data_IF_364562730232
#
_entry.id   IF_364562730232
#
_cell.length_a   1.000
_cell.length_b   1.000
_cell.length_c   1.000
_cell.angle_alpha   90.00
_cell.angle_beta   90.00
_cell.angle_gamma   90.00
#
_symmetry.space_group_name_H-M   'P 1'
#
loop_
_entity.id
_entity.type
_entity.pdbx_description
1 polymer ?
#
# COMPACT_ATOMS: atom_id res chain seq x y z
N UNK A 1 6.86 -0.19 23.77
CA UNK A 1 7.56 0.03 21.93
C UNK A 1 7.06 -1.88 21.75
N UNK A 2 7.00 -2.07 20.87
CA UNK A 2 7.27 -3.62 20.43
C UNK A 2 8.51 -3.55 18.94
N UNK A 3 9.04 -4.68 19.50
CA UNK A 3 9.86 -5.60 18.66
C UNK A 3 9.64 -6.19 17.22
N UNK A 4 10.21 -5.71 16.02
CA UNK A 4 9.81 -6.65 15.30
C UNK A 4 11.29 -7.13 14.77
N UNK A 5 11.42 -8.26 14.68
CA UNK A 5 12.61 -8.87 14.12
C UNK A 5 12.63 -9.27 12.86
N UNK A 6 13.37 -8.55 12.21
CA UNK A 6 13.89 -8.92 10.70
C UNK A 6 15.11 -9.40 10.60
N UNK A 7 15.40 -10.17 9.55
CA UNK A 7 16.83 -10.79 9.18
C UNK A 7 17.71 -9.15 9.31
N UNK A 8 18.67 -9.74 9.66
CA UNK A 8 20.37 -8.68 9.03
C UNK A 8 20.66 -8.24 7.59
N UNK A 9 20.08 -8.84 7.17
CA UNK A 9 20.82 -9.15 6.22
C UNK A 9 19.90 -7.26 5.17
N UNK A 10 19.89 -7.79 3.87
CA UNK A 10 19.18 -7.33 3.19
C UNK A 10 17.90 -6.47 3.54
N UNK A 11 17.49 -4.62 3.90
CA UNK A 11 16.50 -4.12 4.43
C UNK A 11 15.25 -3.99 3.67
N UNK A 12 14.17 -4.20 4.00
CA UNK A 12 12.96 -4.51 3.37
C UNK A 12 12.89 -2.71 3.03
N UNK A 13 13.58 -1.43 3.42
CA UNK A 13 13.61 -0.33 2.98
C UNK A 13 13.66 0.55 4.25
N UNK A 14 13.22 1.62 4.58
CA UNK A 14 13.20 2.83 5.69
C UNK A 14 11.50 2.41 5.84
N UNK A 15 11.81 2.63 7.47
CA UNK A 15 10.29 2.66 8.50
C UNK A 15 10.71 3.88 8.84
N UNK A 16 9.65 4.91 8.59
CA UNK A 16 8.97 6.70 9.08
C UNK A 16 7.85 6.12 9.79
N UNK A 17 7.66 7.46 10.69
CA UNK A 17 6.95 8.13 11.69
C UNK A 17 6.36 9.00 11.59
N UNK A 18 5.36 9.00 11.84
CA UNK A 18 4.41 10.77 11.79
C UNK A 18 5.11 11.56 12.25
N UNK A 19 5.14 12.20 11.48
CA UNK A 19 6.15 13.67 12.32
C UNK A 19 4.82 14.24 13.66
N UNK A 20 5.51 14.19 14.93
CA UNK A 20 4.39 14.97 15.96
C UNK A 20 4.02 17.00 15.47
N UNK A 21 4.93 17.63 14.73
CA UNK A 21 4.55 18.69 14.58
C UNK A 21 3.54 18.99 13.17
N UNK A 22 4.21 18.00 12.36
CA UNK A 22 2.76 18.13 11.34
C UNK A 22 2.31 16.66 10.57
N UNK A 23 1.43 16.31 10.91
CA UNK A 23 -0.05 14.83 10.52
C UNK A 23 0.72 14.48 9.13
N UNK A 24 0.72 15.04 8.28
CA UNK A 24 0.84 15.27 7.08
C UNK A 24 2.38 14.98 6.51
N UNK A 25 3.25 14.70 7.27
CA UNK A 25 4.90 14.77 7.02
C UNK A 25 5.20 13.80 7.69
N UNK A 26 6.15 12.51 7.50
CA UNK A 26 6.98 11.56 7.63
C UNK A 26 7.92 11.66 7.61
N UNK A 27 8.74 11.43 8.83
CA UNK A 27 9.97 11.39 9.72
C UNK A 27 10.56 10.09 9.99
N UNK A 28 11.87 9.83 9.16
CA UNK A 28 12.76 8.64 9.26
C UNK A 28 12.81 8.42 10.75
N UNK A 29 12.82 6.65 10.41
CA UNK A 29 13.08 6.44 12.16
C UNK A 29 14.11 5.35 12.08
N UNK A 30 14.11 4.17 10.99
CA UNK A 30 15.54 3.46 10.89
C UNK A 30 15.03 2.69 9.35
N UNK A 31 15.98 1.66 9.35
CA UNK A 31 15.71 0.76 8.27
C UNK A 31 14.93 -0.73 8.82
N UNK A 32 14.60 -1.03 8.16
CA UNK A 32 13.55 -2.33 7.50
C UNK A 32 14.79 -3.57 8.23
N UNK A 33 15.43 -3.46 9.19
CA UNK A 33 15.75 -4.81 9.05
C UNK A 33 16.72 -5.02 10.48
N UNK A 34 16.99 -6.58 10.72
CA UNK A 34 17.44 -6.72 12.40
C UNK A 34 16.48 -6.16 13.20
N UNK A 35 16.57 -5.78 14.31
CA UNK A 35 15.94 -5.29 15.42
C UNK A 35 15.58 -4.31 15.48
N UNK A 36 14.00 -3.73 15.29
CA UNK A 36 13.13 -2.88 14.66
C UNK A 36 12.59 -2.64 16.46
N UNK A 37 12.47 -1.57 16.96
CA UNK A 37 11.51 -1.09 17.87
C UNK A 37 11.04 0.02 17.19
N UNK A 38 9.41 -0.69 17.50
CA UNK A 38 8.43 0.61 16.82
C UNK A 38 7.73 1.09 18.45
N UNK A 39 8.12 2.49 18.27
CA UNK A 39 7.60 3.11 19.94
C UNK A 39 5.21 2.74 19.67
N UNK A 40 4.43 2.05 20.54
CA UNK A 40 3.14 2.21 20.46
C UNK A 40 2.41 3.41 20.59
N UNK A 41 1.14 3.54 19.66
CA UNK A 41 0.34 4.57 19.73
C UNK A 41 0.82 5.93 18.25
N UNK A 42 1.71 5.34 17.68
CA UNK A 42 2.40 6.03 16.66
C UNK A 42 1.76 5.31 15.29
N UNK A 43 1.54 6.26 14.54
CA UNK A 43 1.78 5.83 13.03
C UNK A 43 2.92 5.25 11.95
N UNK A 44 3.36 4.20 11.43
CA UNK A 44 4.33 3.92 10.75
C UNK A 44 3.89 3.85 9.63
N UNK A 45 5.06 4.32 8.44
CA UNK A 45 4.85 4.25 7.02
C UNK A 45 6.17 3.20 6.95
N UNK A 46 6.08 2.01 6.05
CA UNK A 46 7.38 1.56 5.11
C UNK A 46 7.30 1.79 3.91
N UNK A 47 8.49 2.81 4.05
CA UNK A 47 9.10 2.96 2.13
C UNK A 47 9.89 1.87 1.71
N UNK A 48 9.42 1.07 0.59
CA UNK A 48 10.05 -0.22 0.39
C UNK A 48 11.16 0.30 -0.74
N UNK A 49 12.40 -0.47 -0.57
CA UNK A 49 13.49 -0.05 -1.61
C UNK A 49 13.06 -0.33 -3.28
N UNK A 50 13.38 0.93 -3.57
CA UNK A 50 13.27 1.17 -5.38
C UNK A 50 14.04 0.59 -6.12
N UNK A 51 15.28 0.42 -5.39
CA UNK A 51 16.42 0.04 -6.51
C UNK A 51 16.73 -1.37 -6.69
N UNK A 52 15.98 -2.23 -5.42
CA UNK A 52 15.90 -3.48 -5.78
C UNK A 52 14.68 -4.62 -5.31
N UNK A 53 14.77 -5.67 -5.74
CA UNK A 53 13.75 -6.83 -5.29
C UNK A 53 13.64 -6.65 -3.63
N UNK A 54 12.62 -6.70 -2.99
CA UNK A 54 12.62 -7.05 -1.36
C UNK A 54 11.86 -7.98 -1.32
N UNK A 55 12.18 -8.98 -0.01
CA UNK A 55 11.34 -10.29 0.30
C UNK A 55 10.15 -9.54 0.91
N UNK A 56 8.83 -8.98 0.30
CA UNK A 56 7.83 -9.01 0.64
C UNK A 56 6.76 -9.90 1.75
N UNK A 57 7.51 -10.97 1.66
CA UNK A 57 7.12 -12.17 2.95
C UNK A 57 7.45 -11.62 4.53
N UNK A 58 8.56 -10.76 4.29
CA UNK A 58 8.72 -10.61 5.57
C UNK A 58 8.06 -9.72 6.06
N UNK A 59 6.97 -8.92 5.62
CA UNK A 59 5.72 -8.03 6.00
C UNK A 59 4.81 -8.87 6.97
N UNK A 60 4.62 -9.98 7.09
CA UNK A 60 3.84 -10.46 7.86
C UNK A 60 4.97 -11.20 9.68
N UNK A 61 5.68 -10.27 9.84
CA UNK A 61 6.45 -10.02 11.15
C UNK A 61 5.94 -8.78 11.55
N UNK A 62 5.51 -8.20 11.25
CA UNK A 62 4.86 -6.65 11.73
C UNK A 62 3.38 -7.07 12.58
N UNK A 63 3.28 -6.55 13.55
CA UNK A 63 1.96 -7.01 14.10
C UNK A 63 0.69 -6.18 13.52
N UNK A 64 -0.69 -6.97 13.20
CA UNK A 64 -1.75 -6.49 12.78
C UNK A 64 -1.88 -4.89 13.08
N UNK A 65 -1.65 -4.37 12.56
CA UNK A 65 -2.35 -2.88 12.52
C UNK A 65 -1.18 -1.48 12.83
N UNK A 66 -0.02 -2.36 12.89
CA UNK A 66 0.87 -1.59 13.20
C UNK A 66 1.53 -0.71 12.01
N UNK A 67 1.20 -1.07 10.70
CA UNK A 67 1.79 -0.66 9.19
C UNK A 67 0.17 0.37 9.12
N UNK A 68 0.69 1.78 9.45
CA UNK A 68 -0.64 2.27 8.98
C UNK A 68 -0.03 2.64 7.65
N UNK A 69 0.56 2.76 7.27
CA UNK A 69 1.08 3.01 5.52
C UNK A 69 1.99 2.34 4.58
N UNK A 70 1.94 1.64 3.23
CA UNK A 70 3.74 1.17 2.69
C UNK A 70 3.57 2.18 1.53
N UNK A 71 4.90 2.62 1.01
CA UNK A 71 5.11 3.14 0.09
C UNK A 71 5.73 2.07 -0.40
N UNK A 72 5.20 1.38 -1.94
CA UNK A 72 5.67 0.66 -2.86
C UNK A 72 5.73 1.21 -4.12
N UNK A 73 5.71 2.25 -4.43
CA UNK A 73 6.15 3.76 -5.09
C UNK A 73 7.12 2.96 -5.80
N UNK A 74 7.42 2.94 -7.39
CA UNK A 74 8.42 2.27 -8.19
C UNK A 74 9.18 1.55 -7.75
N UNK A 75 9.12 0.29 -6.71
CA UNK A 75 9.63 -0.51 -5.97
C UNK A 75 9.31 -2.04 -7.34
N UNK A 76 10.50 -2.60 -7.10
CA UNK A 76 10.33 -3.68 -7.91
C UNK A 76 9.27 -5.12 -7.51
N UNK A 77 8.27 -4.00 -7.17
CA UNK A 77 7.17 -5.19 -7.03
C UNK A 77 5.92 -6.12 -8.14
N UNK A 78 5.88 -6.71 -7.71
CA UNK A 78 5.06 -7.91 -9.10
C UNK A 78 3.95 -8.19 -8.20
N UNK A 79 3.30 -8.74 -9.61
CA UNK A 79 1.67 -9.64 -8.99
C UNK A 79 1.74 -10.37 -7.52
N UNK A 80 2.49 -11.39 -7.89
CA UNK A 80 2.99 -12.22 -6.02
C UNK A 80 2.97 -11.57 -5.22
N UNK A 81 3.50 -10.20 -5.23
CA UNK A 81 3.85 -9.85 -4.14
C UNK A 81 2.53 -9.03 -3.25
N UNK A 82 1.57 -9.17 -3.88
CA UNK A 82 0.25 -8.50 -3.55
C UNK A 82 -0.62 -9.42 -2.62
N UNK A 83 0.01 -10.99 -2.37
CA UNK A 83 -0.58 -11.89 -1.43
C UNK A 83 0.01 -11.27 0.16
N UNK A 84 1.33 -10.76 -0.41
CA UNK A 84 2.34 -10.64 0.83
C UNK A 84 1.75 -9.31 1.48
N UNK A 85 1.18 -8.49 0.24
CA UNK A 85 0.84 -6.91 0.95
C UNK A 85 -0.33 -7.11 1.82
N UNK A 86 -0.97 -7.92 0.85
CA UNK A 86 -3.10 -8.33 1.44
C UNK A 86 -2.53 -8.69 3.05
N UNK A 87 -1.51 -9.50 3.57
CA UNK A 87 -1.80 -10.04 4.85
C UNK A 87 -1.06 -8.96 5.93
N UNK A 88 -1.04 -7.60 5.26
CA UNK A 88 -0.87 -6.58 6.34
C UNK A 88 -1.84 -5.96 6.76
N UNK A 89 -2.98 -6.89 7.34
CA UNK A 89 -4.11 -5.89 8.10
C UNK A 89 -4.31 -4.90 8.76
N UNK A 90 -5.31 -4.08 8.36
CA UNK A 90 -5.23 -2.55 9.29
C UNK A 90 -4.34 -1.84 8.66
N UNK A 91 -4.15 -2.11 7.66
CA UNK A 91 -3.50 -0.75 6.19
C UNK A 91 -4.37 0.15 6.17
N UNK A 92 -4.01 1.24 6.16
CA UNK A 92 -4.46 2.72 5.77
C UNK A 92 -4.64 3.56 4.48
N UNK A 93 -2.74 2.92 4.10
CA UNK A 93 -2.89 3.96 2.94
C UNK A 93 -1.76 2.79 2.08
N UNK A 94 -1.68 2.70 1.20
CA UNK A 94 -0.99 1.61 0.22
C UNK A 94 -0.67 2.59 -1.50
N UNK A 95 0.76 2.83 -1.53
CA UNK A 95 0.87 3.41 -2.88
C UNK A 95 1.80 2.32 -4.15
N UNK A 96 1.26 1.79 -5.14
CA UNK A 96 2.09 0.95 -6.15
C UNK A 96 2.10 1.74 -7.30
N UNK A 97 2.02 2.96 -7.46
CA UNK A 97 2.60 3.64 -8.41
C UNK A 97 3.67 3.07 -9.09
N UNK A 98 3.41 3.36 -10.77
CA UNK A 98 4.56 2.82 -10.96
C UNK A 98 5.44 1.42 -11.25
N UNK A 99 4.58 1.19 -10.60
CA UNK A 99 5.14 -0.67 -10.58
C UNK A 99 4.26 -1.43 -11.48
N UNK A 100 5.35 -2.52 -12.46
CA UNK A 100 4.39 -3.60 -13.14
C UNK A 100 3.19 -4.27 -12.76
N UNK A 101 2.25 -4.17 -11.45
CA UNK A 101 1.10 -4.42 -11.41
C UNK A 101 -0.44 -4.91 -11.46
N UNK A 102 -0.74 -6.04 -12.31
CA UNK A 102 -1.66 -5.72 -13.19
C UNK A 102 -3.25 -5.89 -12.04
N UNK A 103 -4.49 -5.78 -12.33
CA UNK A 103 -5.92 -6.61 -12.07
C UNK A 103 -5.97 -7.47 -11.39
N UNK A 104 -4.53 -8.29 -11.32
CA UNK A 104 -4.69 -9.65 -10.82
C UNK A 104 -4.10 -8.92 -9.53
N UNK A 105 -2.96 -8.63 -9.09
CA UNK A 105 -2.42 -8.17 -7.65
C UNK A 105 -4.24 -7.46 -7.22
N UNK A 106 -4.95 -6.68 -7.92
CA UNK A 106 -6.19 -5.31 -6.97
C UNK A 106 -7.09 -6.84 -6.50
N UNK A 107 -7.08 -7.88 -7.27
CA UNK A 107 -8.07 -9.43 -6.86
C UNK A 107 -7.35 -9.94 -5.35
N UNK A 108 -6.07 -9.88 -5.07
CA UNK A 108 -6.02 -10.04 -3.92
C UNK A 108 -5.93 -9.00 -2.48
N UNK A 109 -5.48 -7.56 -3.27
CA UNK A 109 -5.20 -6.68 -1.75
C UNK A 109 -7.27 -6.21 -2.15
N UNK A 110 -8.17 -7.03 -2.50
CA UNK A 110 -9.39 -6.75 -1.97
C UNK A 110 -9.44 -7.54 -0.43
N UNK A 111 -8.80 -7.81 0.23
CA UNK A 111 -8.97 -8.00 1.47
C UNK A 111 -8.30 -6.85 2.34
N UNK A 112 -7.90 -6.24 2.25
CA UNK A 112 -7.15 -4.77 2.70
C UNK A 112 -8.78 -3.82 3.15
N UNK A 113 -9.87 -4.61 3.80
CA UNK A 113 -10.74 -3.50 4.14
C UNK A 113 -11.04 -2.30 5.02
N UNK A 114 -9.42 -2.12 5.40
CA UNK A 114 -9.53 -0.61 6.22
C UNK A 114 -9.23 -0.20 5.68
N UNK A 115 -8.08 -0.24 3.94
CA UNK A 115 -7.72 0.87 2.84
C UNK A 115 -8.34 1.54 2.81
N UNK A 116 -8.07 3.12 3.16
CA UNK A 116 -8.66 4.51 2.97
C UNK A 116 -7.79 5.04 1.73
N UNK A 117 -6.51 5.11 1.59
CA UNK A 117 -6.33 5.60 0.28
C UNK A 117 -5.12 4.45 -0.71
N UNK A 118 -5.77 4.63 -1.61
CA UNK A 118 -4.64 3.39 -3.00
C UNK A 118 -4.35 4.53 -4.25
N UNK A 119 -3.09 4.17 -4.36
CA UNK A 119 -2.78 4.76 -5.54
C UNK A 119 -2.10 3.52 -6.48
N UNK A 120 -2.26 4.00 -7.52
CA UNK A 120 -1.78 2.61 -8.68
C UNK A 120 -1.58 3.36 -10.08
N UNK A 121 -1.16 4.31 -10.17
CA UNK A 121 -0.99 5.56 -10.69
C UNK A 121 0.15 4.68 -11.52
N UNK A 122 0.21 5.08 -13.31
CA UNK A 122 1.21 4.36 -14.56
C UNK A 122 1.26 2.50 -13.87
N UNK A 123 -0.01 2.05 -13.95
CA UNK A 123 0.49 0.52 -13.30
C UNK A 123 -0.51 -0.27 -14.83
N UNK A 124 -0.05 -1.39 -14.66
CA UNK A 124 -0.61 -2.48 -15.60
C UNK A 124 -2.26 -2.82 -15.42
N UNK A 125 -3.37 -1.88 -14.71
CA UNK A 125 -4.75 -1.64 -14.37
C UNK A 125 -5.11 -2.08 -15.41
N UNK A 126 -6.46 -2.99 -15.45
CA UNK A 126 -7.06 -2.87 -16.82
C UNK A 126 -8.89 -2.80 -16.01
N UNK A 127 -9.94 -2.96 -17.05
CA UNK A 127 -11.85 -2.52 -16.64
C UNK A 127 -11.51 -3.87 -15.77
N UNK A 128 -11.08 -4.93 -15.60
CA UNK A 128 -11.21 -6.28 -14.97
C UNK A 128 -10.52 -6.06 -13.19
N UNK A 129 -10.27 -4.73 -12.82
CA UNK A 129 -9.68 -4.46 -11.46
C UNK A 129 -11.25 -3.57 -10.76
N UNK A 130 -12.21 -3.36 -11.53
CA UNK A 130 -13.43 -2.67 -11.16
C UNK A 130 -13.71 -3.36 -9.86
N UNK A 131 -14.61 -4.52 -10.22
CA UNK A 131 -15.25 -4.99 -9.42
C UNK A 131 -14.79 -5.35 -7.82
N UNK A 132 -13.27 -5.72 -7.74
CA UNK A 132 -12.55 -5.78 -6.93
C UNK A 132 -12.11 -3.93 -6.26
N UNK A 133 -11.64 -2.73 -7.29
CA UNK A 133 -11.55 -1.99 -6.13
C UNK A 133 -13.15 -1.39 -5.69
N UNK A 134 -14.33 -1.66 -6.19
CA UNK A 134 -15.36 -0.71 -5.33
C UNK A 134 -15.36 -1.87 -4.47
N UNK A 135 -15.00 -3.03 -3.81
CA UNK A 135 -15.38 -3.48 -2.83
C UNK A 135 -14.66 -3.59 -1.63
N UNK A 136 -13.89 -2.43 -2.04
CA UNK A 136 -12.76 -1.48 -0.97
C UNK A 136 -13.76 0.08 0.02
N UNK A 137 -14.76 -0.69 0.66
CA UNK A 137 -15.87 -0.01 0.70
C UNK A 137 -15.44 1.83 1.92
N UNK A 138 -14.21 1.23 2.24
CA UNK A 138 -13.55 2.26 2.80
C UNK A 138 -12.74 3.47 1.98
N UNK A 139 -12.41 3.28 0.90
CA UNK A 139 -11.63 3.97 0.31
C UNK A 139 -12.07 5.58 -0.13
N UNK A 140 -11.57 6.66 0.55
CA UNK A 140 -11.65 7.96 0.34
C UNK A 140 -10.73 8.53 -0.89
N UNK A 141 -10.10 7.61 -1.10
CA UNK A 141 -8.72 8.11 -2.37
C UNK A 141 -8.52 6.85 -3.39
N UNK A 142 -8.56 6.97 -4.73
CA UNK A 142 -8.15 6.15 -5.86
C UNK A 142 -7.79 7.17 -6.45
N UNK A 143 -6.50 6.76 -6.59
CA UNK A 143 -5.72 7.29 -8.26
C UNK A 143 -5.85 6.35 -8.99
N UNK A 144 -5.80 5.97 -10.60
CA UNK A 144 -5.91 4.97 -11.65
C UNK A 144 -4.64 5.96 -12.32
N UNK A 145 -4.42 6.99 -12.39
CA UNK A 145 -4.27 7.65 -13.87
C UNK A 145 -2.99 6.64 -14.96
N UNK A 146 -2.89 6.91 -15.82
CA UNK A 146 -1.88 6.35 -16.91
C UNK A 146 -2.38 4.70 -16.68
N UNK A 147 -3.53 4.29 -16.53
CA UNK A 147 -3.70 2.84 -16.19
C UNK A 147 -4.72 2.90 -17.66
N UNK A 148 -5.07 1.06 -17.90
CA UNK A 148 -5.81 1.16 -19.24
C UNK A 148 -7.23 1.01 -18.99
N UNK A 149 -7.85 1.81 -18.41
CA UNK A 149 -9.49 1.88 -18.15
C UNK A 149 -10.50 2.58 -19.37
N UNK A 150 -11.45 1.51 -19.75
CA UNK A 150 -12.54 2.31 -20.57
C UNK A 150 -13.02 3.18 -20.30
N UNK A 151 -14.20 3.84 -20.57
CA UNK A 151 -14.89 5.21 -20.22
C UNK A 151 -15.74 4.70 -19.60
N UNK A 152 -16.48 3.30 -19.70
CA UNK A 152 -17.63 2.51 -19.13
C UNK A 152 -16.78 2.44 -17.55
N UNK A 153 -15.77 1.72 -17.43
CA UNK A 153 -15.27 1.36 -16.37
C UNK A 153 -15.17 2.90 -15.30
N UNK A 154 -14.74 3.65 -15.85
CA UNK A 154 -14.47 5.33 -15.07
C UNK A 154 -16.00 5.41 -14.65
N UNK A 155 -16.74 5.78 -15.44
CA UNK A 155 -18.00 5.72 -15.48
C UNK A 155 -18.56 4.74 -14.13
N UNK A 156 -18.24 3.43 -13.81
CA UNK A 156 -18.93 2.60 -12.95
C UNK A 156 -18.23 2.73 -12.00
N UNK A 157 -16.88 3.10 -11.80
CA UNK A 157 -15.93 3.25 -10.66
C UNK A 157 -16.81 5.10 -9.82
N UNK A 158 -17.13 5.97 -11.13
CA UNK A 158 -17.30 6.78 -10.46
C UNK A 158 -18.71 6.87 -9.51
N UNK A 159 -20.10 5.90 -9.87
CA UNK A 159 -21.52 5.64 -9.51
C UNK A 159 -21.27 4.93 -8.60
N UNK A 160 -19.97 3.53 -8.11
CA UNK A 160 -20.05 2.60 -7.40
C UNK A 160 -19.65 2.65 -6.49
N UNK A 161 -18.23 3.81 -6.44
CA UNK A 161 -17.12 4.04 -5.42
C UNK A 161 -18.12 4.96 -4.33
N UNK A 162 -17.89 5.43 -3.13
CA UNK A 162 -18.08 6.25 -2.40
C UNK A 162 -18.52 7.71 -2.30
N UNK A 163 -19.33 8.10 -1.93
CA UNK A 163 -19.95 9.59 -3.28
C UNK A 163 -18.88 10.48 -2.45
N UNK A 164 -18.16 10.43 -1.22
CA UNK A 164 -17.13 11.21 -1.05
C UNK A 164 -15.52 11.34 -1.46
N UNK A 165 -15.05 10.21 -2.21
CA UNK A 165 -14.08 9.99 -3.04
C UNK A 165 -13.57 10.58 -3.43
N UNK A 166 -12.09 10.82 -3.35
CA UNK A 166 -11.00 11.77 -4.15
C UNK A 166 -10.90 10.59 -5.10
N UNK A 167 -11.33 10.14 -6.54
CA UNK A 167 -10.92 9.79 -7.30
C UNK A 167 -10.25 10.47 -8.37
N UNK A 168 -9.08 9.91 -8.79
CA UNK A 168 -8.47 10.54 -10.16
C UNK A 168 -8.38 9.33 -11.32
N UNK A 169 -8.50 9.55 -12.39
CA UNK A 169 -8.78 8.25 -13.50
C UNK A 169 -8.74 9.03 -14.68
#
# INVERSE_FOLDING_TARGET
MVLVDLPEGESLGEILVESADDPDYWEPLCQARGQVLLPRGRKFQLELAKDRRVDTSLLKRFPTGYLFSIDGSDAKLTDDDAEKLAMVQGLKELDLSGTPISSKAVEKLRSLKSLEKLWLDNTLIDDASVPFLISLGELKKLSLQGTSLNDLSKESLKKDLPTEIELVV
#
